data_IF_471092247641
#
_entry.id   IF_471092247641
#
_cell.length_a   1.000
_cell.length_b   1.000
_cell.length_c   1.000
_cell.angle_alpha   90.00
_cell.angle_beta   90.00
_cell.angle_gamma   90.00
#
_symmetry.space_group_name_H-M   'P 1'
#
loop_
_entity.id
_entity.type
_entity.pdbx_description
1 polymer ?
#
# COMPACT_ATOMS: atom_id res chain seq x y z
N UNK A 1 39.67 35.32 0.86
CA UNK A 1 39.05 34.20 1.42
C UNK A 1 39.36 33.13 0.76
N UNK A 2 40.64 32.77 1.33
CA UNK A 2 41.04 31.41 0.22
C UNK A 2 40.83 29.69 0.81
N UNK A 3 39.80 29.14 0.26
CA UNK A 3 39.45 27.56 -0.08
C UNK A 3 40.60 26.65 0.05
N UNK A 4 41.10 26.52 1.34
CA UNK A 4 42.46 25.55 0.63
C UNK A 4 40.88 23.82 0.80
N UNK A 5 41.34 23.68 -0.37
CA UNK A 5 40.77 22.14 -0.30
C UNK A 5 41.94 21.68 -0.46
N UNK A 6 41.32 20.74 0.60
CA UNK A 6 42.08 19.43 1.28
C UNK A 6 42.15 18.12 0.66
N UNK A 7 43.82 17.19 -0.05
CA UNK A 7 43.96 16.82 -0.98
C UNK A 7 42.81 15.53 -0.55
N UNK A 8 42.27 15.24 0.40
CA UNK A 8 41.42 14.21 0.89
C UNK A 8 40.38 13.99 0.08
N UNK A 9 39.13 15.42 0.09
CA UNK A 9 38.07 15.81 -0.41
C UNK A 9 37.93 15.38 -2.35
N UNK A 10 39.44 15.58 -2.29
CA UNK A 10 39.84 15.53 -4.11
C UNK A 10 39.80 14.00 -4.30
N UNK A 11 40.34 13.17 -3.55
CA UNK A 11 40.67 11.87 -3.75
C UNK A 11 39.21 10.98 -3.68
N UNK A 12 38.55 11.78 -2.75
CA UNK A 12 37.20 11.08 -2.67
C UNK A 12 36.08 11.00 -3.83
N UNK A 13 36.14 11.95 -4.50
CA UNK A 13 35.35 12.67 -4.92
C UNK A 13 36.05 11.85 -6.75
N UNK A 14 37.73 11.69 -6.81
CA UNK A 14 37.79 10.76 -8.10
C UNK A 14 37.24 9.17 -7.76
N UNK A 15 37.10 8.90 -6.92
CA UNK A 15 36.66 7.17 -6.70
C UNK A 15 35.12 7.30 -7.17
N UNK A 16 34.62 7.74 -7.10
CA UNK A 16 32.68 7.99 -7.38
C UNK A 16 32.63 8.07 -8.42
N UNK A 17 33.32 8.94 -9.71
CA UNK A 17 33.66 9.03 -10.80
C UNK A 17 34.06 7.54 -11.58
N UNK A 18 35.06 7.21 -11.14
CA UNK A 18 35.94 6.09 -11.37
C UNK A 18 34.56 4.14 -11.09
N UNK A 19 34.04 4.67 -9.84
CA UNK A 19 32.94 3.49 -9.81
C UNK A 19 31.63 3.56 -10.72
N UNK A 20 31.29 4.60 -11.44
CA UNK A 20 30.20 4.50 -12.81
C UNK A 20 30.88 4.25 -13.40
N UNK A 21 32.04 3.78 -13.89
CA UNK A 21 32.57 3.46 -15.61
C UNK A 21 33.01 1.83 -15.76
N UNK A 22 33.21 1.57 -14.12
CA UNK A 22 33.20 0.37 -14.36
C UNK A 22 31.53 -0.63 -14.33
N UNK A 23 30.28 -0.06 -14.42
CA UNK A 23 29.38 -0.83 -14.38
C UNK A 23 29.26 -1.90 -15.57
N UNK A 24 29.08 -3.09 -15.26
CA UNK A 24 29.34 -3.86 -16.65
C UNK A 24 27.70 -3.04 -18.03
N UNK A 25 28.79 -2.43 -19.10
CA UNK A 25 27.60 -2.10 -20.00
C UNK A 25 26.65 -2.79 -20.37
N UNK A 26 26.42 -4.22 -20.33
CA UNK A 26 25.26 -4.95 -20.11
C UNK A 26 23.50 -4.76 -19.50
N UNK A 27 24.25 -3.42 -18.66
CA UNK A 27 23.44 -3.36 -17.17
C UNK A 27 22.27 -2.29 -18.00
N UNK A 28 22.67 -1.39 -19.11
CA UNK A 28 22.95 0.02 -19.64
C UNK A 28 21.82 -0.57 -20.84
N UNK A 29 21.79 -1.78 -21.51
CA UNK A 29 21.43 -1.61 -22.70
C UNK A 29 20.24 -3.05 -22.77
N UNK A 30 19.16 -2.95 -22.02
CA UNK A 30 18.22 -3.04 -21.93
C UNK A 30 17.16 -2.30 -23.28
N UNK A 31 16.60 -3.34 -24.24
CA UNK A 31 16.00 -3.13 -25.37
C UNK A 31 14.56 -2.14 -24.63
N UNK A 32 14.53 -0.90 -25.75
CA UNK A 32 13.40 -0.21 -25.03
C UNK A 32 11.79 -0.72 -25.06
N UNK A 33 11.82 -1.95 -25.74
CA UNK A 33 10.82 -2.92 -26.13
C UNK A 33 10.79 -3.97 -24.43
N UNK A 34 12.29 -4.29 -24.53
CA UNK A 34 12.10 -5.21 -22.97
C UNK A 34 11.75 -4.28 -21.62
N UNK A 35 12.11 -2.83 -21.25
CA UNK A 35 11.94 -2.49 -20.88
C UNK A 35 10.21 -1.93 -20.59
N UNK A 36 9.68 -1.52 -21.95
CA UNK A 36 8.19 -1.29 -21.79
C UNK A 36 7.13 -2.67 -21.59
N UNK A 37 8.31 -3.98 -21.62
CA UNK A 37 7.58 -5.26 -20.98
C UNK A 37 7.66 -5.33 -19.66
N UNK A 38 8.81 -4.82 -19.21
CA UNK A 38 9.19 -5.15 -17.57
C UNK A 38 8.26 -3.95 -16.96
N UNK A 39 8.09 -2.88 -17.50
CA UNK A 39 6.94 -1.58 -16.76
C UNK A 39 6.35 -2.16 -17.15
N UNK A 40 5.24 -2.78 -17.98
CA UNK A 40 3.70 -3.60 -18.21
C UNK A 40 3.59 -4.10 -17.12
N UNK A 41 4.73 -5.27 -16.76
CA UNK A 41 4.44 -6.19 -16.10
C UNK A 41 4.42 -5.61 -14.63
N UNK A 42 5.38 -4.81 -14.23
CA UNK A 42 5.40 -4.29 -13.13
C UNK A 42 4.42 -3.23 -12.42
N UNK A 43 3.32 -2.80 -13.28
CA UNK A 43 2.60 -1.87 -12.99
C UNK A 43 1.13 -3.26 -12.82
N UNK A 44 1.19 -4.18 -13.36
CA UNK A 44 -0.03 -5.53 -13.83
C UNK A 44 -0.09 -5.63 -12.01
N UNK A 45 1.51 -6.56 -12.10
CA UNK A 45 1.18 -6.35 -10.53
C UNK A 45 1.52 -6.19 -9.46
N UNK A 46 1.47 -4.68 -10.03
CA UNK A 46 1.15 -3.80 -8.10
C UNK A 46 0.07 -2.32 -8.12
N UNK A 47 -0.95 -3.04 -9.82
CA UNK A 47 -1.88 -2.69 -9.81
C UNK A 47 -3.36 -2.80 -8.10
N UNK A 48 -3.14 -3.82 -7.80
CA UNK A 48 -3.99 -4.00 -6.74
C UNK A 48 -3.49 -3.17 -5.41
N UNK A 49 -2.29 -3.64 -5.03
CA UNK A 49 -1.69 -2.43 -3.93
C UNK A 49 -1.79 -1.34 -4.45
N UNK A 50 -1.31 -0.61 -5.49
CA UNK A 50 -2.38 1.22 -5.84
C UNK A 50 -3.38 1.11 -5.53
N UNK A 51 -4.15 0.67 -5.63
CA UNK A 51 -5.80 0.75 -6.10
C UNK A 51 -5.92 0.34 -3.74
N UNK A 52 -5.81 -0.44 -3.48
CA UNK A 52 -5.39 -0.70 -1.93
C UNK A 52 -4.97 0.43 -1.19
N UNK A 53 -3.56 0.93 -1.88
CA UNK A 53 -3.31 2.40 -1.39
C UNK A 53 -4.65 3.78 -1.82
N UNK A 54 -4.71 3.83 -2.89
CA UNK A 54 -5.37 4.90 -2.95
C UNK A 54 -7.19 4.89 -2.32
N UNK A 55 -7.57 3.80 -1.59
CA UNK A 55 -8.98 3.51 -0.45
C UNK A 55 -8.29 3.58 0.76
N UNK A 56 -6.90 3.20 0.93
CA UNK A 56 -6.15 3.78 2.66
C UNK A 56 -6.24 5.19 2.13
N UNK A 57 -5.65 5.88 1.57
CA UNK A 57 -5.71 7.41 1.64
C UNK A 57 -7.26 8.12 1.98
N UNK A 58 -7.84 7.84 1.13
CA UNK A 58 -9.23 8.08 1.95
C UNK A 58 -9.96 7.92 3.01
N UNK A 59 -9.68 6.49 3.34
CA UNK A 59 -10.81 5.69 4.70
C UNK A 59 -9.59 6.06 5.76
N UNK A 60 -8.50 6.32 5.70
CA UNK A 60 -7.55 5.97 6.71
C UNK A 60 -6.74 7.27 6.78
N UNK A 61 -6.06 8.26 5.90
CA UNK A 61 -5.11 9.21 5.88
C UNK A 61 -5.83 10.64 6.04
N UNK A 62 -7.22 10.64 5.47
CA UNK A 62 -7.99 11.50 5.29
C UNK A 62 -9.11 12.04 5.76
N UNK A 63 -9.14 12.65 6.88
CA UNK A 63 -10.24 12.58 8.32
C UNK A 63 -11.37 13.54 7.55
N UNK A 64 -11.69 14.43 6.38
CA UNK A 64 -12.15 14.74 5.33
C UNK A 64 -12.55 14.56 4.71
N UNK A 65 -12.34 12.94 3.89
CA UNK A 65 -12.86 12.44 3.35
C UNK A 65 -14.34 11.64 3.56
N UNK A 66 -15.36 11.40 2.90
CA UNK A 66 -16.62 11.26 3.18
C UNK A 66 -16.48 9.59 3.53
N UNK A 67 -15.56 8.50 3.22
CA UNK A 67 -15.38 7.34 3.47
C UNK A 67 -14.25 7.30 4.61
N UNK A 68 -14.00 8.48 5.46
CA UNK A 68 -12.91 8.16 6.49
C UNK A 68 -13.48 7.23 7.72
N UNK A 69 -12.76 6.12 8.05
CA UNK A 69 -13.20 5.20 8.96
C UNK A 69 -13.06 5.06 10.27
N UNK A 70 -12.22 6.21 10.62
CA UNK A 70 -11.60 6.93 12.07
C UNK A 70 -9.72 6.18 11.90
N UNK A 71 -9.01 6.07 10.98
CA UNK A 71 -7.77 5.72 11.27
C UNK A 71 -7.44 4.39 11.32
N UNK A 72 -6.05 3.92 11.22
CA UNK A 72 -5.44 2.62 11.51
C UNK A 72 -6.24 1.72 12.94
N UNK A 73 -6.29 0.88 13.04
CA UNK A 73 -6.39 -0.23 14.29
C UNK A 73 -7.72 -0.01 14.50
N UNK A 74 -8.56 0.68 14.16
CA UNK A 74 -10.11 1.32 14.69
C UNK A 74 -10.74 0.64 13.58
N UNK A 75 -11.95 0.14 14.26
CA UNK A 75 -13.06 -0.53 13.78
C UNK A 75 -13.79 0.73 13.31
N UNK A 76 -14.85 0.78 12.03
CA UNK A 76 -16.07 1.20 12.03
C UNK A 76 -16.84 0.31 11.56
N UNK A 77 -17.84 0.35 11.91
CA UNK A 77 -19.80 -0.46 12.32
C UNK A 77 -20.40 0.10 11.08
N UNK A 78 -20.99 -0.11 10.64
CA UNK A 78 -22.13 0.18 9.76
C UNK A 78 -23.31 -0.90 9.99
N UNK A 79 -24.39 -0.20 10.69
CA UNK A 79 -25.80 -0.55 10.69
C UNK A 79 -26.76 -1.04 9.46
N UNK A 80 -26.29 -0.26 8.68
CA UNK A 80 -27.12 -0.33 7.54
C UNK A 80 -26.59 -1.29 6.23
N UNK A 81 -27.50 -1.68 5.61
CA UNK A 81 -26.79 -2.53 4.62
C UNK A 81 -26.81 -1.89 3.44
N UNK A 82 -25.40 -2.08 2.52
CA UNK A 82 -25.00 -1.25 1.11
C UNK A 82 -26.21 -1.01 0.37
N UNK A 83 -26.30 -0.04 -0.44
CA UNK A 83 -28.02 0.06 -1.45
C UNK A 83 -27.13 0.60 -2.75
N UNK A 84 -27.71 0.81 -3.81
CA UNK A 84 -26.97 0.76 -5.32
C UNK A 84 -26.30 2.58 -5.29
N UNK A 85 -26.76 3.14 -3.72
CA UNK A 85 -26.12 4.59 -3.98
C UNK A 85 -24.84 4.50 -3.10
N UNK A 86 -24.18 3.49 -2.42
CA UNK A 86 -23.06 3.16 -2.24
C UNK A 86 -22.48 2.73 -3.36
N UNK A 87 -21.33 3.75 -3.71
CA UNK A 87 -20.20 3.35 -4.70
C UNK A 87 -19.06 3.77 -4.42
N UNK A 88 -18.56 3.80 -2.62
CA UNK A 88 -17.25 4.06 -2.39
C UNK A 88 -16.24 2.35 -2.57
N UNK A 89 -16.82 1.12 -2.53
CA UNK A 89 -16.42 -0.33 -2.58
C UNK A 89 -17.90 -0.92 -3.75
N UNK A 90 -16.69 -1.61 -4.81
CA UNK A 90 -17.32 -2.04 -5.94
C UNK A 90 -17.79 -3.72 -5.67
N UNK A 91 -18.84 -3.46 -5.93
CA UNK A 91 -20.06 -4.82 -5.29
C UNK A 91 -19.81 -5.60 -4.10
N UNK A 92 -20.20 -4.37 -3.19
CA UNK A 92 -20.73 -4.99 -1.48
C UNK A 92 -21.67 -6.15 -1.36
N UNK A 93 -21.32 -6.96 -0.42
CA UNK A 93 -22.48 -7.55 -0.40
C UNK A 93 -23.52 -6.53 0.62
N UNK A 94 -24.69 -7.03 0.02
CA UNK A 94 -25.82 -6.37 0.34
C UNK A 94 -27.19 -7.19 1.24
N UNK A 95 -26.92 -8.13 1.88
CA UNK A 95 -27.23 -8.72 2.74
C UNK A 95 -26.88 -9.29 4.28
N UNK A 96 -25.85 -8.73 4.53
CA UNK A 96 -25.07 -8.42 5.49
C UNK A 96 -24.10 -7.32 6.29
N UNK A 97 -24.60 -6.30 7.55
CA UNK A 97 -23.97 -5.23 8.18
C UNK A 97 -22.67 -5.74 8.09
N UNK A 98 -21.68 -4.20 8.15
CA UNK A 98 -20.01 -4.54 7.66
C UNK A 98 -19.44 -3.72 9.17
N UNK A 99 -17.95 -4.14 9.67
CA UNK A 99 -17.39 -3.18 10.22
C UNK A 99 -15.84 -3.73 9.46
N UNK A 100 -15.36 -2.31 9.10
CA UNK A 100 -14.24 -2.03 8.95
C UNK A 100 -13.20 -1.48 9.42
N UNK A 101 -12.20 -2.54 9.08
CA UNK A 101 -10.92 -1.99 10.24
C UNK A 101 -9.63 -1.95 8.73
N UNK A 102 -8.64 -0.79 8.81
CA UNK A 102 -6.95 -0.88 8.58
C UNK A 102 -6.14 -1.09 9.86
N UNK A 103 -5.58 -2.29 9.11
CA UNK A 103 -4.94 -2.54 10.59
C UNK A 103 -3.11 -2.30 10.47
N UNK A 104 -2.32 -1.80 11.02
CA UNK A 104 -1.10 -1.57 10.86
C UNK A 104 -0.35 -2.21 11.02
N UNK A 105 0.36 -2.79 10.92
CA UNK A 105 1.42 -3.86 11.94
C UNK A 105 2.90 -3.96 11.58
N UNK A 106 3.11 -2.72 11.32
CA UNK A 106 4.63 -2.83 11.01
C UNK A 106 5.28 -2.23 12.42
N UNK A 107 4.18 -1.78 13.53
CA UNK A 107 5.06 -1.68 15.00
C UNK A 107 4.74 -2.98 15.55
N UNK A 108 3.42 -3.67 15.71
CA UNK A 108 3.56 -3.94 16.63
C UNK A 108 1.97 -5.33 16.07
N UNK A 109 1.83 -6.61 16.57
CA UNK A 109 0.67 -7.36 16.70
C UNK A 109 0.01 -6.61 17.00
N UNK A 110 -1.61 -6.80 15.89
CA UNK A 110 -3.00 -6.79 16.22
C UNK A 110 -3.80 -8.03 17.25
N UNK A 111 -4.53 -7.42 17.82
CA UNK A 111 -5.42 -8.35 18.41
C UNK A 111 -6.94 -8.48 18.06
N UNK A 112 -7.26 -9.38 17.24
CA UNK A 112 -8.82 -9.06 17.06
C UNK A 112 -9.93 -9.82 18.33
N UNK A 113 -10.11 -9.17 19.09
CA UNK A 113 -10.95 -10.16 19.82
C UNK A 113 -12.80 -9.35 19.10
N UNK A 114 -13.43 -10.46 19.37
CA UNK A 114 -15.12 -10.35 18.71
C UNK A 114 -15.58 -10.67 20.19
N UNK A 115 -17.02 -10.62 21.00
CA UNK A 115 -17.57 -10.32 21.52
C UNK A 115 -18.82 -11.96 21.11
N UNK A 116 -18.75 -12.77 22.47
CA UNK A 116 -19.33 -13.95 22.47
C UNK A 116 -20.84 -13.64 20.98
N UNK A 117 -20.84 -14.72 20.13
CA UNK A 117 -21.91 -14.18 19.33
C UNK A 117 -23.30 -15.89 19.46
N UNK A 118 -24.17 -15.25 19.13
CA UNK A 118 -25.43 -16.70 19.23
C UNK A 118 -25.16 -17.68 18.23
N UNK A 119 -25.60 -18.70 18.25
CA UNK A 119 -24.84 -20.06 18.09
C UNK A 119 -25.42 -20.27 16.63
N UNK A 120 -26.12 -19.89 16.20
CA UNK A 120 -27.46 -19.59 15.37
C UNK A 120 -26.81 -17.90 14.13
N UNK A 121 -26.27 -17.83 14.45
CA UNK A 121 -25.51 -16.21 13.80
C UNK A 121 -24.61 -16.63 12.78
N UNK A 122 -24.62 -16.02 11.43
CA UNK A 122 -23.18 -16.20 10.86
C UNK A 122 -22.16 -14.76 10.92
N UNK A 123 -21.24 -15.22 11.35
CA UNK A 123 -20.12 -14.32 10.94
C UNK A 123 -19.02 -14.41 10.20
N UNK A 124 -17.91 -13.72 9.53
CA UNK A 124 -16.96 -14.21 8.76
C UNK A 124 -15.70 -12.82 9.40
N UNK A 125 -15.10 -13.19 9.84
CA UNK A 125 -13.28 -11.98 9.37
C UNK A 125 -12.42 -12.12 8.47
N UNK A 126 -12.88 -11.94 7.60
CA UNK A 126 -11.60 -11.62 6.87
C UNK A 126 -10.58 -10.62 6.99
N UNK A 127 -9.49 -11.22 6.69
CA UNK A 127 -8.36 -10.51 6.63
C UNK A 127 -7.61 -10.54 4.80
N UNK A 128 -6.89 -9.82 4.38
CA UNK A 128 -7.06 -9.11 3.08
C UNK A 128 -5.43 -8.25 2.87
N UNK A 129 -4.93 -9.04 2.27
CA UNK A 129 -3.80 -7.98 2.36
C UNK A 129 -3.35 -6.98 0.90
N UNK A 130 -2.34 -6.16 0.62
CA UNK A 130 -2.60 -4.99 -0.25
C UNK A 130 -2.41 -5.62 -1.64
N UNK A 131 -2.07 -6.80 -1.76
CA UNK A 131 -2.55 -7.68 -3.02
C UNK A 131 -3.46 -8.70 -3.25
N UNK A 132 -4.69 -8.28 -2.53
CA UNK A 132 -6.14 -9.34 -2.34
C UNK A 132 -5.80 -10.75 -1.92
N UNK A 133 -4.57 -10.96 -1.41
CA UNK A 133 -4.91 -12.49 -1.06
C UNK A 133 -5.90 -12.25 0.45
N UNK A 134 -6.53 -13.28 0.89
CA UNK A 134 -7.25 -13.38 1.85
C UNK A 134 -7.00 -15.10 2.65
#
# INVERSE_FOLDING_TARGET
MNMIFSRRRLLGSMGVLGGCLMLPRGLLAADADDLRGIAREAWIYAYPMLMHYQTLEKQVLNPAAAEYVGGFNRFRHYSELYTPSNREIVTPNNDTPYSWAWLDLRSEPQVLSVPAVADDRYYVHQLVDQYTHN
#
